data_IF_417021197189
#
_entry.id   IF_417021197189
#
_cell.length_a   1.000
_cell.length_b   1.000
_cell.length_c   1.000
_cell.angle_alpha   90.00
_cell.angle_beta   90.00
_cell.angle_gamma   90.00
#
_symmetry.space_group_name_H-M   'P 1'
#
loop_
_entity.id
_entity.type
_entity.pdbx_description
1 polymer ?
#
# COMPACT_ATOMS: atom_id res chain seq x y z
N UNK A 1 9.43 -12.84 -2.93
CA UNK A 1 9.37 -13.01 -2.17
C UNK A 1 8.24 -12.18 -1.25
N UNK A 2 7.09 -12.75 -0.65
CA UNK A 2 6.49 -12.29 0.02
C UNK A 2 6.99 -12.42 1.35
N UNK A 3 7.21 -11.63 2.71
CA UNK A 3 8.04 -12.15 3.77
C UNK A 3 6.93 -12.80 4.93
N UNK A 4 7.51 -13.67 5.77
CA UNK A 4 7.02 -14.32 6.82
C UNK A 4 5.49 -14.08 7.13
N UNK A 5 5.48 -12.95 7.73
CA UNK A 5 4.73 -12.06 8.32
C UNK A 5 3.68 -11.80 7.44
N UNK A 6 4.24 -11.33 5.63
CA UNK A 6 3.47 -10.63 4.89
C UNK A 6 1.80 -10.65 4.83
N UNK A 7 1.19 -9.74 4.97
CA UNK A 7 -0.42 -9.92 4.64
C UNK A 7 -1.40 -10.34 3.76
N UNK A 8 -0.36 -10.67 2.48
CA UNK A 8 -0.76 -11.23 1.17
C UNK A 8 0.08 -12.53 1.24
N UNK A 9 0.55 -13.23 2.21
CA UNK A 9 1.16 -14.54 1.95
C UNK A 9 0.53 -15.72 2.24
N UNK A 10 -0.74 -15.49 3.12
CA UNK A 10 -1.93 -15.95 3.79
C UNK A 10 -1.34 -17.13 4.54
N UNK A 11 -0.45 -17.27 5.50
CA UNK A 11 0.05 -18.22 5.68
C UNK A 11 -0.19 -17.71 7.16
N UNK A 12 -0.46 -18.91 7.95
CA UNK A 12 -0.95 -18.99 9.85
C UNK A 12 0.00 -17.90 10.47
N UNK A 13 1.13 -17.45 10.29
CA UNK A 13 1.44 -16.60 10.77
C UNK A 13 1.27 -15.08 10.19
N UNK A 14 1.31 -15.31 8.91
CA UNK A 14 0.37 -13.30 8.45
C UNK A 14 -0.89 -13.39 9.25
N UNK A 15 -1.34 -14.20 9.29
CA UNK A 15 -2.87 -14.02 10.18
C UNK A 15 -3.00 -13.78 10.97
N UNK A 16 -1.96 -14.50 11.80
CA UNK A 16 -1.73 -14.38 13.41
C UNK A 16 -1.60 -12.82 13.58
N UNK A 17 -0.49 -12.26 13.21
CA UNK A 17 0.13 -10.89 12.88
C UNK A 17 -1.13 -9.74 12.15
N UNK A 18 -1.58 -10.67 11.64
CA UNK A 18 -2.87 -9.41 11.15
C UNK A 18 -4.29 -9.26 12.51
N UNK A 19 -4.50 -10.63 13.22
CA UNK A 19 -5.56 -10.67 14.50
C UNK A 19 -4.58 -9.91 15.33
N UNK A 20 -3.56 -9.82 15.56
CA UNK A 20 -2.32 -8.62 16.80
C UNK A 20 -3.03 -7.41 15.98
N UNK A 21 -3.82 -6.84 15.43
CA UNK A 21 -3.54 -5.59 14.63
C UNK A 21 -2.09 -5.37 14.48
N UNK A 22 -1.17 -6.39 14.25
CA UNK A 22 0.27 -5.33 14.07
C UNK A 22 0.52 -5.07 12.57
N UNK A 23 -0.46 -5.58 11.69
CA UNK A 23 -0.59 -5.07 10.05
C UNK A 23 -1.89 -5.13 9.49
N UNK A 24 -2.17 -4.18 8.66
CA UNK A 24 -3.36 -4.40 8.26
C UNK A 24 -3.53 -5.61 6.92
N UNK A 25 -5.26 -6.02 7.31
CA UNK A 25 -5.45 -6.77 6.31
C UNK A 25 -5.33 -6.71 4.91
N UNK A 26 -5.55 -8.18 3.89
CA UNK A 26 -5.53 -7.71 2.49
C UNK A 26 -6.71 -6.32 2.23
N UNK A 27 -8.08 -6.70 2.61
CA UNK A 27 -8.84 -5.95 2.47
C UNK A 27 -9.01 -4.46 2.91
N UNK A 28 -8.15 -4.26 4.10
CA UNK A 28 -7.46 -2.54 4.91
C UNK A 28 -7.24 -2.20 3.82
N UNK A 29 -6.02 -2.75 3.26
CA UNK A 29 -4.89 -2.14 2.32
C UNK A 29 -6.16 -1.66 0.64
N UNK A 30 -6.68 -2.67 0.33
CA UNK A 30 -7.62 -2.35 -1.01
C UNK A 30 -8.46 -1.16 -0.25
N UNK A 31 -9.53 -1.61 0.85
CA UNK A 31 -10.40 -0.16 1.04
C UNK A 31 -9.43 1.42 1.04
N UNK A 32 -7.99 1.62 1.83
CA UNK A 32 -7.30 2.47 1.68
C UNK A 32 -6.94 3.03 0.44
N UNK A 33 -6.54 2.09 -0.38
CA UNK A 33 -6.35 2.14 -1.95
C UNK A 33 -7.61 3.22 -2.33
N UNK A 34 -8.96 2.84 -2.41
CA UNK A 34 -9.84 3.21 -2.25
C UNK A 34 -10.20 4.56 -2.33
N UNK A 35 -10.36 4.61 -0.96
CA UNK A 35 -10.42 6.08 -0.21
C UNK A 35 -9.13 6.72 -0.31
N UNK A 36 -8.23 6.61 -0.80
CA UNK A 36 -6.78 7.79 -0.75
C UNK A 36 -6.62 8.08 -2.03
N UNK A 37 -6.94 6.88 -2.92
CA UNK A 37 -6.03 6.88 -4.15
C UNK A 37 -4.33 6.57 -4.09
N UNK A 38 -3.87 6.08 -3.24
CA UNK A 38 -2.19 6.06 -2.73
C UNK A 38 -2.11 4.23 -3.08
N UNK A 39 -0.83 4.28 -2.91
CA UNK A 39 -0.89 2.69 -3.57
C UNK A 39 -0.18 2.17 -1.88
N UNK A 40 0.17 1.27 -1.59
CA UNK A 40 0.26 0.69 0.02
C UNK A 40 2.05 0.10 -0.62
N UNK A 41 2.94 0.99 0.33
CA UNK A 41 4.86 0.88 0.14
C UNK A 41 4.66 -0.92 1.03
N UNK A 42 5.67 -1.39 0.80
CA UNK A 42 6.52 -2.31 1.32
C UNK A 42 6.80 -2.38 2.69
N UNK A 43 6.45 -3.21 3.34
CA UNK A 43 7.10 -3.36 4.85
C UNK A 43 8.37 -3.33 4.85
N UNK A 44 8.99 -4.06 4.32
CA UNK A 44 10.21 -4.33 4.07
C UNK A 44 11.17 -3.16 3.65
N UNK A 45 10.59 -2.56 2.55
CA UNK A 45 11.03 -1.15 2.20
C UNK A 45 9.88 0.03 1.55
N UNK A 46 9.76 1.13 2.25
CA UNK A 46 8.46 1.69 2.15
C UNK A 46 8.61 2.43 0.89
N UNK A 47 9.76 2.69 0.37
CA UNK A 47 10.43 3.55 -0.76
C UNK A 47 9.81 2.57 -2.61
N UNK A 48 9.21 1.32 -2.16
CA UNK A 48 8.49 0.75 -3.41
C UNK A 48 7.07 0.22 -2.57
N UNK A 49 6.49 0.11 -3.86
CA UNK A 49 5.30 -0.71 -3.55
C UNK A 49 5.19 -1.64 -3.28
N UNK A 50 3.99 -2.12 -2.45
CA UNK A 50 4.11 -3.54 -1.91
C UNK A 50 3.82 -4.39 -3.17
N UNK A 51 4.40 -5.61 -3.80
CA UNK A 51 4.37 -6.36 -4.79
C UNK A 51 3.50 -7.41 -4.10
N UNK A 52 2.92 -7.71 -3.40
CA UNK A 52 1.56 -8.65 -2.50
C UNK A 52 1.01 -8.15 -2.93
N UNK A 53 0.13 -6.50 -2.68
CA UNK A 53 -0.60 -6.12 -2.80
C UNK A 53 -1.32 -5.79 -4.44
N UNK A 54 -0.08 -5.61 -5.39
CA UNK A 54 -0.25 -5.31 -7.09
C UNK A 54 -0.99 -6.85 -7.78
N UNK A 55 -0.15 -7.84 -6.81
CA UNK A 55 -0.45 -9.46 -6.68
C UNK A 55 -1.80 -9.24 -6.74
N UNK A 56 -2.31 -9.26 -5.91
CA UNK A 56 -3.23 -9.14 -5.18
C UNK A 56 -4.54 -8.45 -6.18
N UNK A 57 -4.72 -6.98 -6.08
CA UNK A 57 -5.10 -6.87 -7.36
C UNK A 57 -5.42 -6.89 -8.72
N UNK A 58 -4.51 -7.44 -9.40
CA UNK A 58 -4.15 -8.08 -10.73
C UNK A 58 -4.84 -9.38 -10.89
N UNK A 59 -4.24 -10.24 -10.13
CA UNK A 59 -4.62 -11.58 -10.23
C UNK A 59 -6.18 -12.16 -9.96
N UNK A 60 -6.99 -11.13 -9.61
CA UNK A 60 -8.32 -11.33 -9.36
C UNK A 60 -9.16 -11.75 -10.36
N UNK A 61 -9.49 -12.82 -10.70
CA UNK A 61 -10.43 -12.75 -12.21
C UNK A 61 -11.91 -12.91 -11.89
N UNK A 62 -12.62 -12.51 -10.87
CA UNK A 62 -13.68 -12.61 -10.24
C UNK A 62 -13.96 -10.49 -11.24
N UNK A 63 -13.16 -10.18 -11.50
CA UNK A 63 -13.36 -8.62 -11.68
C UNK A 63 -13.23 -8.27 -10.41
N UNK A 64 -13.61 -8.23 -8.71
CA UNK A 64 -13.66 -7.66 -8.20
C UNK A 64 -12.89 -6.50 -7.80
N UNK A 65 -11.97 -6.77 -8.20
CA UNK A 65 -10.67 -5.38 -8.32
C UNK A 65 -10.40 -4.54 -9.18
N UNK A 66 -11.33 -4.77 -10.05
CA UNK A 66 -11.02 -4.25 -11.76
C UNK A 66 -11.28 -2.09 -11.29
N UNK A 67 -11.53 -1.83 -10.46
CA UNK A 67 -11.93 -0.47 -10.01
C UNK A 67 -9.82 -0.13 -9.80
N UNK A 68 -9.04 -1.26 -9.11
CA UNK A 68 -7.63 -0.54 -8.80
C UNK A 68 -6.62 -0.53 -9.95
N UNK A 69 -6.49 0.54 -10.20
CA UNK A 69 -5.37 1.22 -10.69
C UNK A 69 -3.79 1.44 -9.86
N UNK A 70 -3.12 0.64 -9.64
CA UNK A 70 -1.78 0.67 -8.90
C UNK A 70 -0.70 1.03 -9.91
N UNK A 71 -1.24 2.75 -10.83
CA UNK A 71 -0.30 2.98 -11.59
C UNK A 71 -0.31 4.35 -11.11
N UNK A 72 -1.15 4.51 -10.25
CA UNK A 72 -1.68 5.99 -10.18
C UNK A 72 -1.21 6.12 -8.13
N UNK A 73 -0.90 7.42 -7.86
CA UNK A 73 -1.14 8.05 -6.23
C UNK A 73 0.18 7.48 -6.04
N UNK A 74 0.43 7.97 -4.71
CA UNK A 74 1.61 8.08 -4.08
C UNK A 74 1.74 6.76 -2.93
N UNK A 75 3.01 6.30 -2.02
CA UNK A 75 2.69 5.20 -1.60
C UNK A 75 2.89 5.44 0.02
N UNK A 76 1.88 4.96 0.59
CA UNK A 76 1.69 4.68 2.14
C UNK A 76 2.40 3.97 2.64
N UNK A 77 3.25 5.06 3.92
CA UNK A 77 4.26 3.88 4.90
C UNK A 77 3.31 3.16 5.89
N UNK A 78 3.99 1.98 5.99
CA UNK A 78 3.03 1.55 7.27
C UNK A 78 3.52 2.07 8.94
N UNK A 79 5.03 2.50 8.72
CA UNK A 79 5.54 2.77 10.05
C UNK A 79 5.19 4.25 9.94
N UNK A 80 4.45 5.32 9.25
CA UNK A 80 4.01 6.96 9.00
C UNK A 80 2.66 6.16 9.95
N UNK A 81 1.83 5.57 8.93
CA UNK A 81 0.18 5.32 9.27
C UNK A 81 0.16 4.42 10.82
N UNK A 82 0.63 3.47 11.39
CA UNK A 82 1.14 3.23 12.72
C UNK A 82 1.39 3.99 13.77
N UNK A 83 2.48 4.74 13.76
CA UNK A 83 2.80 6.11 14.85
C UNK A 83 2.14 7.10 14.45
N UNK A 84 2.01 7.75 13.51
CA UNK A 84 1.35 8.83 13.34
C UNK A 84 -0.19 9.31 12.83
N UNK A 85 -0.75 8.22 12.41
CA UNK A 85 -2.23 7.95 12.01
C UNK A 85 -2.26 8.11 10.72
N UNK A 86 -3.50 7.26 10.12
CA UNK A 86 -3.92 7.24 8.55
C UNK A 86 -3.57 8.96 7.61
N UNK A 87 -4.23 9.70 8.46
CA UNK A 87 -4.14 11.43 7.87
C UNK A 87 -3.30 11.45 7.25
N UNK A 88 -2.44 11.43 8.38
CA UNK A 88 -0.80 11.85 8.06
C UNK A 88 -0.24 11.39 7.09
N UNK A 89 -0.14 9.84 6.98
CA UNK A 89 0.31 8.91 6.60
C UNK A 89 -0.29 9.11 4.75
N UNK A 90 -1.65 9.49 4.98
CA UNK A 90 -2.00 10.10 3.39
C UNK A 90 -1.33 11.01 3.09
N UNK A 91 -1.13 12.44 3.87
CA UNK A 91 -0.65 13.59 3.67
C UNK A 91 0.63 13.80 2.87
N UNK A 92 1.83 12.60 3.91
CA UNK A 92 3.08 12.46 3.14
C UNK A 92 3.11 11.63 1.88
N UNK A 93 2.38 11.03 1.82
CA UNK A 93 2.10 10.22 0.25
C UNK A 93 2.23 11.54 -0.78
N UNK A 94 0.72 12.46 -0.42
CA UNK A 94 0.43 13.28 -1.54
C UNK A 94 1.62 14.21 -1.70
N UNK A 95 2.60 14.56 -0.80
CA UNK A 95 3.59 15.54 -0.79
C UNK A 95 4.58 14.56 -1.68
N UNK A 96 4.70 13.48 -1.07
CA UNK A 96 6.07 12.81 -2.47
C UNK A 96 5.18 13.01 -3.88
N UNK A 97 4.23 12.47 -4.18
CA UNK A 97 3.90 13.04 -5.51
C UNK A 97 4.31 14.22 -6.31
N UNK A 98 3.91 15.09 -4.94
CA UNK A 98 3.52 16.38 -5.65
C UNK A 98 5.44 16.72 -5.56
N UNK A 99 6.03 16.66 -5.59
CA UNK A 99 7.72 16.24 -5.13
C UNK A 99 8.09 15.72 -6.70
N UNK A 100 7.78 14.61 -6.63
CA UNK A 100 7.81 14.07 -8.50
C UNK A 100 7.69 14.91 -9.18
N UNK A 101 6.36 15.17 -9.08
CA UNK A 101 6.02 15.83 -10.71
C UNK A 101 6.58 17.20 -10.57
N UNK A 102 7.31 17.61 -9.81
CA UNK A 102 7.52 18.93 -9.73
C UNK A 102 9.25 18.95 -10.30
N UNK A 103 9.69 17.89 -9.87
CA UNK A 103 11.07 17.30 -10.45
C UNK A 103 11.23 16.95 -12.14
N UNK A 104 9.83 16.12 -12.71
CA UNK A 104 10.02 15.76 -13.97
C UNK A 104 9.44 17.42 -14.26
N UNK A 105 8.74 17.93 -14.34
CA UNK A 105 8.80 19.36 -14.88
C UNK A 105 9.55 20.30 -15.41
N UNK A 106 10.33 20.21 -14.28
CA UNK A 106 11.91 21.10 -14.19
C UNK A 106 13.20 20.49 -15.25
N UNK A 107 12.83 19.08 -16.02
CA UNK A 107 14.24 18.67 -16.44
C UNK A 107 13.30 17.97 -17.96
N UNK A 108 12.04 18.99 -18.33
CA UNK A 108 11.84 18.86 -19.88
C UNK A 108 11.94 20.46 -20.31
#
# INVERSE_FOLDING_TARGET
MACKHCPFAFTDESEEVQNYGCLPTPWDIIQMKRKSGHNWACHSNEKKICSGFVKFAKEDTSNKYSDINTCTGGLISYTTWDNEGEEEAIRKANKNVTRINKYKNKNT
#
